data_IF_020378919557
#
_entry.id   IF_020378919557
#
_cell.length_a   1.000
_cell.length_b   1.000
_cell.length_c   1.000
_cell.angle_alpha   90.00
_cell.angle_beta   90.00
_cell.angle_gamma   90.00
#
_symmetry.space_group_name_H-M   'P 1'
#
loop_
_entity.id
_entity.type
_entity.pdbx_description
1 polymer ?
#
# COMPACT_ATOMS: atom_id res chain seq x y z
N UNK A 1 -28.07 -0.85 -4.93
CA UNK A 1 -26.55 -0.35 -5.21
C UNK A 1 -25.49 -0.94 -6.46
N UNK A 2 -25.58 -0.61 -7.30
CA UNK A 2 -24.70 -1.01 -8.15
C UNK A 2 -22.82 -0.28 -7.75
N UNK A 3 -21.97 -1.11 -7.59
CA UNK A 3 -20.67 -0.28 -7.60
C UNK A 3 -19.44 -1.02 -8.64
N UNK A 4 -19.15 0.12 -9.09
CA UNK A 4 -18.25 0.71 -10.28
C UNK A 4 -16.84 1.28 -10.01
N UNK A 5 -15.84 0.41 -10.15
CA UNK A 5 -14.46 1.07 -9.94
C UNK A 5 -14.76 1.55 -11.74
N UNK A 6 -13.61 2.64 -11.05
CA UNK A 6 -13.21 3.69 -12.35
C UNK A 6 -11.53 4.23 -12.32
N UNK A 7 -11.43 4.15 -13.41
CA UNK A 7 -9.59 4.26 -13.95
C UNK A 7 -9.61 5.99 -13.61
N UNK A 8 -8.86 6.75 -13.34
CA UNK A 8 -8.68 8.08 -13.61
C UNK A 8 -7.23 8.83 -13.68
N UNK A 9 -6.65 9.61 -14.51
CA UNK A 9 -5.40 9.96 -14.29
C UNK A 9 -4.99 11.09 -13.22
N UNK A 10 -4.36 10.96 -12.87
CA UNK A 10 -3.67 11.52 -11.32
C UNK A 10 -3.94 12.95 -11.55
N UNK A 11 -3.76 13.81 -12.35
CA UNK A 11 -4.03 14.96 -13.11
C UNK A 11 -5.44 15.37 -13.04
N UNK A 12 -6.74 13.69 -12.92
CA UNK A 12 -8.07 14.65 -12.86
C UNK A 12 -8.87 14.24 -11.85
N UNK A 13 -8.33 13.75 -10.59
CA UNK A 13 -8.73 13.07 -9.20
C UNK A 13 -9.45 14.32 -8.84
N UNK A 14 -8.51 15.53 -8.28
CA UNK A 14 -9.31 16.71 -7.82
C UNK A 14 -10.63 16.64 -8.61
N UNK A 15 -10.49 16.84 -9.63
CA UNK A 15 -11.98 17.66 -10.52
C UNK A 15 -12.82 16.12 -10.91
N UNK A 16 -12.67 15.35 -10.31
CA UNK A 16 -13.71 13.65 -10.30
C UNK A 16 -13.98 14.17 -9.08
N UNK A 17 -13.39 14.28 -8.13
CA UNK A 17 -14.19 14.35 -7.00
C UNK A 17 -15.01 15.89 -6.36
N UNK A 18 -14.75 16.89 -7.17
CA UNK A 18 -15.55 17.67 -7.23
C UNK A 18 -16.80 17.76 -7.97
N UNK A 19 -16.80 17.21 -9.08
CA UNK A 19 -18.04 16.31 -9.82
C UNK A 19 -18.75 15.25 -8.83
N UNK A 20 -18.09 14.01 -8.24
CA UNK A 20 -19.06 13.30 -7.30
C UNK A 20 -19.27 14.29 -6.41
N UNK A 21 -19.07 15.27 -4.95
CA UNK A 21 -19.42 16.08 -4.57
C UNK A 21 -20.58 16.85 -4.70
N UNK A 22 -20.39 17.22 -6.43
CA UNK A 22 -21.49 17.88 -6.56
C UNK A 22 -22.73 17.04 -6.72
N UNK A 23 -22.59 15.35 -7.02
CA UNK A 23 -23.84 14.35 -7.68
C UNK A 23 -24.54 13.85 -6.34
N UNK A 24 -23.99 14.40 -4.94
CA UNK A 24 -24.42 14.24 -3.87
C UNK A 24 -26.48 14.46 -3.89
N UNK A 25 -27.21 13.19 -3.63
CA UNK A 25 -27.04 12.11 -2.88
C UNK A 25 -27.09 10.59 -3.54
N UNK A 26 -26.68 10.75 -4.97
CA UNK A 26 -27.12 10.33 -6.15
C UNK A 26 -25.87 9.30 -5.79
N UNK A 27 -24.69 9.57 -5.74
CA UNK A 27 -23.47 9.15 -5.57
C UNK A 27 -22.47 8.78 -4.31
N UNK A 28 -22.35 7.70 -3.96
CA UNK A 28 -21.89 7.65 -2.37
C UNK A 28 -20.48 7.15 -2.80
N UNK A 29 -19.24 7.49 -2.14
CA UNK A 29 -18.31 7.95 -1.90
C UNK A 29 -17.71 6.67 -1.06
N UNK A 30 -17.14 5.66 -1.30
CA UNK A 30 -17.01 4.37 -0.34
C UNK A 30 -15.03 4.35 -0.32
N UNK A 31 -14.34 5.18 0.31
CA UNK A 31 -13.18 4.94 0.61
C UNK A 31 -12.35 3.62 1.42
N UNK A 32 -11.61 2.60 1.14
CA UNK A 32 -11.45 1.52 1.91
C UNK A 32 -10.99 2.03 3.11
N UNK A 33 -11.36 1.48 3.94
CA UNK A 33 -10.52 1.86 5.66
C UNK A 33 -9.01 2.35 5.65
N UNK A 34 -8.04 0.93 4.73
CA UNK A 34 -7.13 0.44 4.62
C UNK A 34 -6.06 1.48 3.85
N UNK A 35 -6.94 2.02 2.97
CA UNK A 35 -6.32 3.28 2.12
C UNK A 35 -6.48 4.54 2.60
N UNK A 36 -7.14 5.07 3.58
CA UNK A 36 -7.68 5.85 4.57
C UNK A 36 -6.06 5.79 5.61
N UNK A 37 -5.80 4.60 6.11
CA UNK A 37 -4.88 4.71 7.32
C UNK A 37 -3.40 4.67 6.39
N UNK A 38 -3.52 4.30 5.07
CA UNK A 38 -2.21 3.50 4.70
C UNK A 38 -2.28 3.73 2.53
N UNK A 39 -2.08 4.83 2.33
CA UNK A 39 -2.44 5.38 0.65
C UNK A 39 -1.61 4.00 0.15
N UNK A 40 -0.58 3.26 0.18
CA UNK A 40 0.04 2.37 -0.28
C UNK A 40 -0.08 0.96 -0.01
N UNK A 41 -1.42 1.08 0.92
CA UNK A 41 -1.33 -0.07 1.79
C UNK A 41 -1.03 -1.79 0.29
N UNK A 42 -1.79 -1.52 -0.82
CA UNK A 42 -2.23 -2.54 -1.32
C UNK A 42 -0.94 -2.65 -2.17
N UNK A 43 0.33 -1.39 -2.57
CA UNK A 43 1.64 -1.69 -2.83
C UNK A 43 2.34 -2.72 -1.81
N UNK A 44 2.30 -1.95 -0.82
CA UNK A 44 3.38 -3.09 0.60
C UNK A 44 2.58 -4.51 0.62
N UNK A 45 1.35 -4.55 0.12
CA UNK A 45 0.75 -5.70 0.37
C UNK A 45 1.31 -6.97 -0.81
N UNK A 46 0.90 -6.19 -2.25
CA UNK A 46 1.83 -6.81 -3.16
C UNK A 46 3.14 -7.11 -2.69
N UNK A 47 3.89 -6.51 -2.71
CA UNK A 47 5.68 -6.30 -1.97
C UNK A 47 5.88 -7.59 -0.88
N UNK A 48 5.10 -7.19 0.42
CA UNK A 48 5.27 -8.49 0.75
C UNK A 48 5.10 -10.01 0.43
N UNK A 49 3.84 -10.03 -0.43
CA UNK A 49 3.61 -11.30 -0.79
C UNK A 49 4.77 -11.50 -1.87
N UNK A 50 5.47 -10.68 -2.38
CA UNK A 50 6.27 -11.22 -3.33
C UNK A 50 7.57 -11.45 -2.67
N UNK A 51 7.64 -10.90 -1.50
CA UNK A 51 8.85 -11.28 -0.63
C UNK A 51 9.21 -12.78 0.33
N UNK A 52 8.07 -13.23 0.43
CA UNK A 52 7.26 -14.23 1.06
C UNK A 52 7.48 -15.19 -0.08
N UNK A 53 6.86 -15.32 -1.12
CA UNK A 53 7.08 -16.10 -2.42
C UNK A 53 8.74 -16.19 -2.48
N UNK A 54 9.65 -15.24 -2.55
CA UNK A 54 11.29 -15.50 -2.98
C UNK A 54 12.04 -16.07 -1.96
N UNK A 55 11.49 -15.80 -0.79
CA UNK A 55 11.79 -16.92 0.65
C UNK A 55 11.30 -17.80 0.53
N UNK A 56 10.19 -18.16 0.28
CA UNK A 56 9.78 -19.49 0.12
C UNK A 56 10.41 -20.17 -1.22
N UNK A 57 10.69 -19.89 -2.38
CA UNK A 57 11.61 -20.29 -3.36
C UNK A 57 12.99 -20.50 -3.09
N UNK A 58 13.62 -20.28 -1.76
CA UNK A 58 15.18 -19.86 -1.66
C UNK A 58 15.51 -18.80 -2.58
N UNK A 59 15.39 -17.88 -3.49
CA UNK A 59 15.62 -16.91 -3.67
C UNK A 59 16.25 -15.77 -2.85
N UNK A 60 15.65 -15.52 -1.68
CA UNK A 60 16.03 -14.78 -0.75
C UNK A 60 15.94 -15.32 0.61
N UNK A 61 16.47 -15.01 1.47
CA UNK A 61 17.15 -15.68 2.57
C UNK A 61 16.45 -14.40 3.73
N UNK A 62 15.86 -14.83 4.80
CA UNK A 62 15.27 -14.43 5.82
C UNK A 62 16.53 -14.43 6.88
N UNK A 63 16.92 -13.28 7.48
CA UNK A 63 18.21 -13.16 7.94
C UNK A 63 17.86 -13.41 9.37
N UNK A 64 18.51 -14.11 10.63
CA UNK A 64 18.31 -13.79 12.20
C UNK A 64 18.11 -12.30 12.96
N UNK A 65 17.19 -12.41 13.43
CA UNK A 65 17.41 -10.97 14.17
C UNK A 65 18.58 -10.54 14.75
N UNK A 66 19.26 -11.63 15.51
CA UNK A 66 20.71 -11.59 16.21
C UNK A 66 21.30 -10.96 14.82
N UNK A 67 21.73 -11.26 13.96
CA UNK A 67 22.69 -11.09 12.76
C UNK A 67 22.21 -9.62 12.43
N UNK A 68 21.13 -9.36 12.16
CA UNK A 68 21.19 -8.27 11.50
C UNK A 68 21.87 -6.92 12.85
N UNK A 69 21.15 -7.43 13.67
CA UNK A 69 21.39 -6.01 15.20
C UNK A 69 22.25 -6.34 15.39
N UNK A 70 23.58 -7.55 15.05
CA UNK A 70 24.62 -6.93 15.61
C UNK A 70 25.43 -6.46 15.05
N UNK A 71 25.17 -6.30 13.45
CA UNK A 71 25.68 -5.60 12.69
C UNK A 71 25.67 -4.08 12.74
N UNK A 72 24.08 -3.74 13.30
CA UNK A 72 23.74 -2.37 13.58
C UNK A 72 24.68 -1.81 14.59
N UNK A 73 24.75 -2.16 16.03
CA UNK A 73 24.95 -2.03 17.36
C UNK A 73 26.91 -2.15 17.17
N UNK A 74 27.69 -2.59 16.15
CA UNK A 74 28.63 -2.56 15.64
C UNK A 74 28.96 -1.60 14.43
N UNK A 75 28.50 -0.94 14.07
CA UNK A 75 28.33 0.12 13.32
C UNK A 75 28.14 1.49 13.78
N UNK A 76 27.10 1.47 15.18
CA UNK A 76 26.84 2.76 15.77
C UNK A 76 27.78 2.99 16.76
N UNK A 77 28.56 1.95 17.38
CA UNK A 77 29.78 1.38 18.49
C UNK A 77 31.12 2.50 17.91
N UNK A 78 31.15 2.44 16.84
CA UNK A 78 32.49 3.41 16.21
C UNK A 78 32.35 4.45 15.93
#
# INVERSE_FOLDING_TARGET
MQTLAVEIQDGFVDRFMAFVEKSQPNIKVQIDENLKIDCDFYQRQKQLEQTRNNIKSGNEVMKPHKEVWSNIYQHLSK
#
